data_IF_219315258789
#
_entry.id   IF_219315258789
#
_cell.length_a   1.000
_cell.length_b   1.000
_cell.length_c   1.000
_cell.angle_alpha   90.00
_cell.angle_beta   90.00
_cell.angle_gamma   90.00
#
_symmetry.space_group_name_H-M   'P 1'
#
loop_
_entity.id
_entity.type
_entity.pdbx_description
1 polymer ?
#
# COMPACT_ATOMS: atom_id res chain seq x y z
N UNK A 1 -16.17 31.01 -0.37
CA UNK A 1 -16.99 29.51 -0.44
C UNK A 1 -17.19 29.49 -1.61
N UNK A 2 -17.98 28.02 -1.92
CA UNK A 2 -18.25 27.31 -3.33
C UNK A 2 -19.32 27.80 -3.40
N UNK A 3 -19.37 29.25 -4.06
CA UNK A 3 -20.48 29.83 -3.96
C UNK A 3 -21.59 29.94 -5.64
N UNK A 4 -21.06 28.91 -6.31
CA UNK A 4 -22.34 28.59 -7.80
C UNK A 4 -22.69 27.07 -7.56
N UNK A 5 -23.53 26.96 -7.96
CA UNK A 5 -24.81 25.85 -8.20
C UNK A 5 -24.07 24.58 -8.84
N UNK A 6 -23.04 25.34 -9.80
CA UNK A 6 -22.39 24.68 -10.66
C UNK A 6 -20.52 24.12 -9.99
N UNK A 7 -20.43 24.33 -8.99
CA UNK A 7 -19.10 23.99 -8.61
C UNK A 7 -19.64 23.16 -7.20
N UNK A 8 -21.24 23.16 -6.39
CA UNK A 8 -21.65 22.14 -5.30
C UNK A 8 -22.16 20.79 -5.87
N UNK A 9 -22.62 21.01 -7.23
CA UNK A 9 -22.94 19.68 -8.03
C UNK A 9 -21.96 18.57 -8.17
N UNK A 10 -20.68 19.04 -8.90
CA UNK A 10 -19.65 18.31 -8.65
C UNK A 10 -18.82 17.53 -7.18
N UNK A 11 -19.10 18.64 -6.31
CA UNK A 11 -18.29 18.29 -4.86
C UNK A 11 -19.50 17.57 -4.25
N UNK A 12 -20.98 17.34 -4.62
CA UNK A 12 -21.47 16.60 -3.99
C UNK A 12 -21.44 15.43 -4.51
N UNK A 13 -21.45 14.97 -6.12
CA UNK A 13 -21.31 13.90 -6.66
C UNK A 13 -20.00 12.89 -6.45
N UNK A 14 -18.65 13.97 -6.06
CA UNK A 14 -17.49 13.52 -5.52
C UNK A 14 -17.85 13.02 -3.93
N UNK A 15 -18.24 13.86 -3.03
CA UNK A 15 -18.86 13.38 -1.93
C UNK A 15 -19.40 11.70 -1.72
N UNK A 16 -20.96 11.87 -2.34
CA UNK A 16 -21.49 10.71 -2.32
C UNK A 16 -20.50 9.25 -2.95
N UNK A 17 -19.82 9.40 -3.98
CA UNK A 17 -18.67 8.89 -4.52
C UNK A 17 -18.02 8.23 -3.43
N UNK A 18 -17.67 9.14 -2.33
CA UNK A 18 -16.15 9.30 -0.93
C UNK A 18 -17.00 8.04 -0.42
N UNK A 19 -18.30 7.77 -0.17
CA UNK A 19 -18.78 6.05 0.90
C UNK A 19 -18.26 5.09 0.20
N UNK A 20 -17.89 4.85 -0.85
CA UNK A 20 -17.42 3.39 -1.04
C UNK A 20 -15.78 3.33 -0.78
N UNK A 21 -15.37 2.55 -0.23
CA UNK A 21 -14.22 1.91 0.44
C UNK A 21 -13.33 2.06 -1.25
N UNK A 22 -11.79 3.32 -0.84
CA UNK A 22 -11.63 3.05 -2.36
C UNK A 22 -11.16 1.94 -3.03
N UNK A 23 -10.82 1.62 -4.15
CA UNK A 23 -10.23 0.33 -4.27
C UNK A 23 -9.36 -0.05 -3.96
N UNK A 24 -8.21 0.87 -4.24
CA UNK A 24 -6.61 0.53 -3.77
C UNK A 24 -6.41 -0.09 -2.45
N UNK A 25 -7.47 0.42 -1.36
CA UNK A 25 -7.44 -0.41 -0.13
C UNK A 25 -7.99 -1.82 -0.40
N UNK A 26 -8.80 -1.64 -0.65
CA UNK A 26 -9.28 -3.57 -1.66
C UNK A 26 -8.30 -4.07 -2.02
N UNK A 27 -7.94 -4.02 -2.95
CA UNK A 27 -6.60 -4.58 -3.88
C UNK A 27 -5.37 -4.66 -2.70
N UNK A 28 -4.89 -3.75 -2.02
CA UNK A 28 -3.77 -3.58 -0.91
C UNK A 28 -4.02 -4.62 0.30
N UNK A 29 -5.46 -4.88 0.31
CA UNK A 29 -5.99 -6.00 1.46
C UNK A 29 -5.77 -6.99 1.14
N UNK A 30 -6.29 -7.26 -0.48
CA UNK A 30 -6.10 -8.59 -1.18
C UNK A 30 -4.83 -9.31 -1.33
N UNK A 31 -3.89 -7.89 -1.62
CA UNK A 31 -2.61 -8.43 -1.78
C UNK A 31 -1.65 -8.83 -0.79
N UNK A 32 -2.26 -8.30 0.76
CA UNK A 32 -1.41 -8.68 1.98
C UNK A 32 -2.15 -10.07 2.16
N UNK A 33 -3.05 -10.28 2.17
CA UNK A 33 -4.15 -11.74 2.65
C UNK A 33 -3.25 -12.56 1.48
N UNK A 34 -3.12 -13.13 0.09
CA UNK A 34 -2.55 -13.57 -0.50
C UNK A 34 -0.90 -13.74 -0.39
N UNK A 35 -0.37 -12.88 0.13
CA UNK A 35 0.79 -12.98 0.46
C UNK A 35 1.30 -13.41 1.41
N UNK A 36 0.62 -13.07 2.72
CA UNK A 36 0.82 -14.42 3.95
C UNK A 36 0.43 -15.45 3.70
N UNK A 37 -0.71 -15.63 3.18
CA UNK A 37 -1.63 -17.00 2.56
C UNK A 37 -0.08 -17.72 1.71
N UNK A 38 0.75 -17.62 1.35
CA UNK A 38 1.41 -18.18 0.37
C UNK A 38 2.76 -18.35 1.27
N UNK A 39 2.73 -17.48 2.04
CA UNK A 39 4.14 -17.58 3.28
C UNK A 39 4.19 -18.52 3.93
N UNK A 40 2.90 -18.74 4.50
CA UNK A 40 2.51 -19.59 5.29
C UNK A 40 2.13 -21.39 4.60
N UNK A 41 1.64 -21.30 3.40
CA UNK A 41 1.97 -22.71 2.74
C UNK A 41 3.31 -23.04 3.00
N UNK A 42 4.42 -21.93 2.11
CA UNK A 42 5.97 -22.13 1.72
C UNK A 42 6.21 -22.80 3.26
N UNK A 43 5.75 -22.20 4.50
CA UNK A 43 6.44 -22.78 5.95
C UNK A 43 5.93 -23.70 6.57
N UNK A 44 4.44 -24.03 5.55
CA UNK A 44 3.90 -25.45 6.19
C UNK A 44 4.63 -26.53 5.32
N UNK A 45 5.46 -26.68 3.89
CA UNK A 45 5.43 -27.47 3.12
C UNK A 45 7.06 -27.91 3.65
N UNK A 46 7.70 -26.27 3.77
CA UNK A 46 9.54 -26.76 4.35
C UNK A 46 9.44 -26.98 5.74
N UNK A 47 9.35 -27.65 6.38
CA UNK A 47 9.33 -28.16 7.72
C UNK A 47 11.13 -27.73 8.60
N UNK A 48 11.16 -26.58 8.52
CA UNK A 48 12.51 -25.96 9.20
C UNK A 48 13.07 -27.34 9.92
N UNK A 49 12.29 -28.01 11.03
CA UNK A 49 12.89 -28.55 12.19
C UNK A 49 13.16 -30.12 11.51
N UNK A 50 13.34 -30.49 10.20
CA UNK A 50 13.47 -31.06 9.03
C UNK A 50 15.01 -31.12 8.75
N UNK A 51 16.21 -32.04 8.81
CA UNK A 51 17.27 -32.37 7.94
C UNK A 51 16.90 -32.43 6.23
N UNK A 52 16.97 -31.75 5.51
CA UNK A 52 16.91 -31.13 4.17
C UNK A 52 18.57 -32.33 3.53
N UNK A 53 18.58 -33.74 2.53
CA UNK A 53 19.16 -33.84 1.62
C UNK A 53 20.09 -32.55 0.96
N UNK A 54 21.29 -32.84 0.68
CA UNK A 54 22.30 -31.86 -0.10
C UNK A 54 21.77 -31.39 -1.04
N UNK A 55 21.09 -32.87 -1.93
CA UNK A 55 20.36 -32.15 -2.71
C UNK A 55 19.20 -31.34 -3.24
N UNK A 56 18.54 -31.37 -1.69
CA UNK A 56 17.26 -30.38 -1.75
C UNK A 56 17.52 -29.35 -1.01
N UNK A 57 18.53 -29.60 -0.16
CA UNK A 57 18.83 -28.13 0.79
C UNK A 57 18.62 -26.50 0.23
N UNK A 58 19.47 -26.44 -0.89
CA UNK A 58 19.39 -25.20 -1.35
C UNK A 58 17.90 -24.47 -1.76
N UNK A 59 17.01 -25.25 -2.16
CA UNK A 59 15.36 -24.85 -2.82
C UNK A 59 14.81 -24.89 -1.55
N UNK A 60 15.04 -25.73 -0.12
CA UNK A 60 14.40 -25.53 0.77
C UNK A 60 14.67 -24.15 1.44
N UNK A 61 15.68 -23.78 1.48
CA UNK A 61 16.13 -22.37 1.80
C UNK A 61 15.71 -21.10 0.73
N UNK A 62 15.97 -21.06 0.09
CA UNK A 62 14.95 -20.27 -0.65
C UNK A 62 14.04 -19.57 -0.64
N UNK A 63 12.84 -21.31 -0.79
CA UNK A 63 11.67 -21.46 0.02
C UNK A 63 11.74 -20.58 1.13
N UNK A 64 12.46 -20.60 1.69
CA UNK A 64 11.97 -20.05 3.56
C UNK A 64 12.63 -18.23 3.04
N UNK A 65 13.81 -18.19 2.31
CA UNK A 65 13.76 -16.80 2.11
C UNK A 65 12.58 -16.41 1.04
N UNK A 66 11.78 -17.13 0.42
CA UNK A 66 10.88 -16.18 -0.67
C UNK A 66 9.70 -16.08 0.19
N UNK A 67 9.37 -16.73 1.17
CA UNK A 67 8.56 -16.86 2.29
C UNK A 67 8.52 -15.65 3.19
N UNK A 68 10.15 -15.16 3.65
CA UNK A 68 10.10 -14.40 4.31
C UNK A 68 9.95 -12.74 3.55
N UNK A 69 10.36 -12.55 2.50
CA UNK A 69 10.13 -11.72 1.49
C UNK A 69 8.23 -11.25 0.83
N UNK A 70 7.45 -12.50 1.18
CA UNK A 70 5.91 -12.45 1.27
C UNK A 70 5.48 -12.00 2.42
N UNK A 71 5.89 -11.83 3.55
CA UNK A 71 5.56 -12.01 4.42
C UNK A 71 5.79 -10.03 4.94
N UNK A 72 7.48 -9.71 4.65
CA UNK A 72 7.32 -8.16 4.14
C UNK A 72 6.26 -7.42 3.33
N UNK A 73 6.29 -8.37 2.06
CA UNK A 73 5.20 -7.69 0.96
C UNK A 73 3.79 -7.71 2.01
N UNK A 74 3.48 -8.72 2.44
CA UNK A 74 2.27 -8.48 2.84
C UNK A 74 1.37 -7.39 4.27
N UNK A 75 3.19 -7.56 4.95
CA UNK A 75 3.26 -6.18 5.97
C UNK A 75 3.10 -4.24 4.95
N UNK A 76 4.04 -4.74 3.79
CA UNK A 76 3.72 -3.30 3.18
C UNK A 76 2.41 -3.08 3.10
N UNK A 77 1.60 -4.35 2.23
CA UNK A 77 0.11 -3.63 1.26
C UNK A 77 -0.27 -3.59 2.71
N UNK A 78 -0.44 -4.11 4.00
CA UNK A 78 -1.78 -3.38 4.47
C UNK A 78 -1.17 -2.09 5.13
N UNK A 79 0.18 -1.71 5.57
CA UNK A 79 0.62 -0.40 6.10
C UNK A 79 0.02 0.29 4.85
N UNK A 80 0.21 -0.11 3.42
CA UNK A 80 -0.47 1.28 2.88
C UNK A 80 -1.61 0.82 3.04
N UNK A 81 -2.44 0.09 2.52
CA UNK A 81 -4.12 0.32 2.84
C UNK A 81 -4.39 1.05 4.24
N UNK A 82 -3.94 0.57 5.57
CA UNK A 82 -4.00 1.05 6.74
C UNK A 82 -3.42 3.33 6.24
N UNK A 83 -2.72 3.46 5.82
CA UNK A 83 -1.89 4.56 5.56
C UNK A 83 -3.17 5.29 4.69
N UNK A 84 -3.88 4.76 3.73
CA UNK A 84 -4.73 5.07 2.79
C UNK A 84 -6.46 5.10 3.26
N UNK A 85 -6.49 4.46 4.31
CA UNK A 85 -7.68 4.32 5.14
C UNK A 85 -8.48 5.24 5.46
N UNK A 86 -7.54 6.68 5.91
CA UNK A 86 -8.02 7.89 6.63
C UNK A 86 -8.60 8.75 5.11
N UNK A 87 -8.04 8.55 4.03
CA UNK A 87 -8.45 9.06 2.73
C UNK A 87 -9.79 9.19 2.02
N UNK A 88 -10.79 8.78 2.50
CA UNK A 88 -12.16 8.47 2.06
C UNK A 88 -13.02 9.66 1.29
N UNK A 89 -12.82 10.85 1.76
CA UNK A 89 -13.32 11.61 1.16
C UNK A 89 -12.68 12.51 0.27
N UNK A 90 -13.26 13.21 -0.38
CA UNK A 90 -12.84 13.86 -1.82
C UNK A 90 -11.53 15.17 -1.43
N UNK A 91 -11.88 15.68 -0.49
CA UNK A 91 -11.11 16.69 -0.24
C UNK A 91 -9.89 15.87 0.63
N UNK A 92 -9.97 14.88 1.32
CA UNK A 92 -8.90 14.30 1.72
C UNK A 92 -7.99 13.73 0.84
N UNK A 93 -8.19 12.72 -0.62
CA UNK A 93 -8.16 12.73 -1.49
C UNK A 93 -7.05 13.86 -2.34
N UNK A 94 -7.86 15.21 -2.24
CA UNK A 94 -7.44 15.95 -3.32
C UNK A 94 -6.10 16.77 -2.27
N UNK A 95 -5.67 16.35 -1.05
CA UNK A 95 -5.40 16.98 -0.26
C UNK A 95 -4.05 15.91 -0.75
N UNK A 96 -4.09 14.49 -0.71
CA UNK A 96 -3.10 13.65 -0.80
C UNK A 96 -2.34 13.65 -2.48
N UNK A 97 -3.12 13.84 -3.28
CA UNK A 97 -2.70 14.19 -4.61
C UNK A 97 -1.78 15.49 -4.28
N UNK A 98 -1.94 16.85 -3.50
CA UNK A 98 -1.10 17.83 -3.81
C UNK A 98 0.04 17.66 -3.02
N UNK A 99 -0.28 17.17 -2.04
CA UNK A 99 1.26 16.45 -1.34
C UNK A 99 2.03 15.50 -1.66
N UNK A 100 1.66 14.46 -2.63
CA UNK A 100 2.43 14.12 -3.62
C UNK A 100 3.11 14.44 -4.82
N UNK A 101 2.25 15.43 -5.36
CA UNK A 101 2.78 16.74 -6.34
C UNK A 101 3.90 17.68 -5.79
N UNK A 102 3.72 18.19 -4.85
CA UNK A 102 4.83 18.88 -3.89
C UNK A 102 6.22 18.29 -3.53
N UNK A 103 5.77 16.92 -2.55
CA UNK A 103 6.88 15.86 -2.64
C UNK A 103 7.50 15.73 -4.11
N UNK A 104 7.23 15.45 -5.30
CA UNK A 104 7.93 15.00 -6.32
C UNK A 104 8.29 16.19 -7.05
N UNK A 105 7.87 17.83 -6.70
CA UNK A 105 8.37 18.69 -6.91
C UNK A 105 9.79 18.70 -6.20
N UNK A 106 9.70 19.13 -4.89
CA UNK A 106 10.38 19.15 -4.35
C UNK A 106 12.03 18.35 -4.51
N UNK A 107 11.79 16.89 -4.67
CA UNK A 107 12.45 15.88 -5.23
C UNK A 107 13.30 16.30 -6.57
N UNK A 108 12.61 16.69 -7.08
CA UNK A 108 13.32 17.25 -8.82
C UNK A 108 13.87 18.43 -8.58
N UNK A 109 13.96 19.25 -7.65
CA UNK A 109 14.67 20.77 -7.65
C UNK A 109 15.98 20.42 -6.76
N UNK A 110 16.89 20.73 -7.49
CA UNK A 110 18.30 20.51 -7.23
C UNK A 110 18.87 22.29 -7.46
N UNK A 111 19.27 22.46 -5.79
CA UNK A 111 19.76 21.96 -4.69
C UNK A 111 18.90 21.81 -4.02
N UNK A 112 18.50 20.64 -3.18
CA UNK A 112 17.31 19.92 -2.12
C UNK A 112 17.43 21.06 -1.23
N UNK A 113 16.24 22.06 -1.40
CA UNK A 113 16.02 22.90 -0.82
C UNK A 113 15.36 21.90 0.10
N UNK A 114 15.64 22.44 1.78
CA UNK A 114 15.34 21.46 2.75
C UNK A 114 13.79 22.47 2.99
N UNK A 115 12.93 21.48 2.93
CA UNK A 115 11.31 21.18 3.21
C UNK A 115 10.53 22.52 4.25
N UNK A 116 10.45 23.61 4.07
CA UNK A 116 10.20 24.39 5.44
C UNK A 116 8.37 24.35 5.57
N UNK A 117 7.93 23.59 6.56
CA UNK A 117 6.34 23.84 6.74
C UNK A 117 5.61 25.35 6.78
N UNK A 118 4.90 25.52 5.77
CA UNK A 118 4.08 26.56 6.49
C UNK A 118 3.18 26.08 7.80
#
# INVERSE_FOLDING_TARGET
MLDSIGELKPFKILSDAGISTPESITISRAASVKASSLASAIQGIVHADKTYPDSVSAWTTQLLGFSEQLNEASKASSLLADSLSPYTKPSELLQMKIGWECYVKGNELTPHTCFRPC
#
